data_IF_926460523142
#
_entry.id   IF_926460523142
#
_cell.length_a   1.000
_cell.length_b   1.000
_cell.length_c   1.000
_cell.angle_alpha   90.00
_cell.angle_beta   90.00
_cell.angle_gamma   90.00
#
_symmetry.space_group_name_H-M   'P 1'
#
loop_
_entity.id
_entity.type
_entity.pdbx_description
1 polymer ?
#
# COMPACT_ATOMS: atom_id res chain seq x y z
N UNK A 1 -1.24 -8.75 -23.81
CA UNK A 1 -0.16 -8.95 -24.60
C UNK A 1 0.95 -7.85 -24.23
N UNK A 2 0.54 -6.16 -24.98
CA UNK A 2 1.62 -5.34 -24.42
C UNK A 2 2.37 -5.24 -22.62
N UNK A 3 1.30 -5.55 -21.85
CA UNK A 3 1.78 -5.30 -20.47
C UNK A 3 2.10 -6.18 -20.09
N UNK A 4 2.58 -7.48 -20.25
CA UNK A 4 2.84 -8.91 -20.31
C UNK A 4 4.41 -8.75 -20.59
N UNK A 5 4.61 -8.97 -21.94
CA UNK A 5 5.86 -7.89 -22.39
C UNK A 5 6.67 -7.25 -21.13
N UNK A 6 5.71 -6.27 -20.86
CA UNK A 6 6.80 -5.16 -20.22
C UNK A 6 6.86 -5.93 -18.46
N UNK A 7 6.16 -6.38 -18.19
CA UNK A 7 6.63 -7.15 -17.04
C UNK A 7 7.75 -7.83 -16.68
N UNK A 8 7.53 -9.14 -17.95
CA UNK A 8 8.39 -10.03 -18.02
C UNK A 8 9.96 -9.57 -18.38
N UNK A 9 10.14 -8.52 -19.58
CA UNK A 9 11.53 -7.70 -19.50
C UNK A 9 12.13 -6.98 -18.66
N UNK A 10 11.24 -6.02 -18.18
CA UNK A 10 11.16 -5.53 -16.59
C UNK A 10 11.73 -6.32 -15.28
N UNK A 11 10.89 -7.47 -14.97
CA UNK A 11 11.04 -8.34 -14.32
C UNK A 11 12.51 -9.35 -14.41
N UNK A 12 13.14 -9.44 -15.82
CA UNK A 12 14.34 -10.00 -16.26
C UNK A 12 15.51 -8.89 -16.00
N UNK A 13 15.01 -8.04 -15.77
CA UNK A 13 16.01 -6.79 -15.24
C UNK A 13 16.36 -6.76 -14.13
N UNK A 14 15.22 -6.35 -13.63
CA UNK A 14 14.95 -6.41 -11.80
C UNK A 14 15.94 -7.31 -11.53
N UNK A 15 15.89 -8.51 -11.79
CA UNK A 15 16.37 -9.64 -10.78
C UNK A 15 18.02 -9.87 -11.58
N UNK A 16 18.55 -9.29 -12.29
CA UNK A 16 19.99 -8.57 -12.91
C UNK A 16 20.57 -7.72 -11.82
N UNK A 17 19.91 -6.50 -11.50
CA UNK A 17 20.14 -5.76 -10.36
C UNK A 17 19.54 -5.60 -8.89
N UNK A 18 19.18 -7.03 -8.46
CA UNK A 18 18.74 -7.43 -7.05
C UNK A 18 19.80 -7.42 -6.51
N UNK A 19 20.64 -8.16 -6.77
CA UNK A 19 21.70 -7.77 -5.62
C UNK A 19 22.66 -6.97 -5.51
N UNK A 20 22.41 -5.55 -5.90
CA UNK A 20 23.00 -4.59 -5.50
C UNK A 20 22.16 -3.39 -4.59
N UNK A 21 21.14 -4.33 -3.91
CA UNK A 21 20.11 -3.50 -2.99
C UNK A 21 20.34 -4.45 -1.31
N UNK A 22 21.01 -3.27 -1.00
CA UNK A 22 21.02 -4.17 0.33
C UNK A 22 19.65 -4.67 1.68
N UNK A 23 18.74 -4.87 0.75
CA UNK A 23 17.34 -5.47 1.06
C UNK A 23 16.70 -5.70 0.01
N UNK A 24 16.58 -7.02 0.05
CA UNK A 24 15.12 -7.80 -0.89
C UNK A 24 14.04 -7.25 -1.65
N UNK A 25 12.93 -6.37 -0.61
CA UNK A 25 11.77 -5.49 -0.69
C UNK A 25 12.36 -3.83 -1.76
N UNK A 26 13.40 -4.06 -1.63
CA UNK A 26 14.01 -2.86 -2.83
C UNK A 26 13.75 -2.92 -3.85
N UNK A 27 13.73 -4.19 -4.83
CA UNK A 27 14.29 -4.67 -5.60
C UNK A 27 13.35 -5.95 -5.89
N UNK A 28 12.07 -5.53 -5.08
CA UNK A 28 10.53 -6.41 -5.65
C UNK A 28 10.17 -7.00 -7.23
N UNK A 29 10.19 -7.77 -7.74
CA UNK A 29 9.41 -7.53 -9.01
C UNK A 29 8.12 -7.25 -8.95
N UNK A 30 7.77 -6.69 -10.21
CA UNK A 30 6.34 -6.11 -10.97
C UNK A 30 5.84 -6.96 -10.89
N UNK A 31 4.46 -6.91 -11.01
CA UNK A 31 3.34 -7.73 -11.81
C UNK A 31 2.27 -7.00 -12.78
N UNK A 32 1.64 -6.93 -13.80
CA UNK A 32 0.14 -6.84 -14.20
C UNK A 32 -0.31 -5.29 -14.04
N UNK A 33 -0.69 -5.55 -12.52
CA UNK A 33 -1.54 -4.59 -11.92
C UNK A 33 -0.76 -3.51 -11.27
N UNK A 34 0.48 -4.08 -11.24
CA UNK A 34 1.40 -2.84 -10.41
C UNK A 34 1.83 -1.86 -11.95
N UNK A 35 2.54 -2.52 -12.99
CA UNK A 35 2.28 -2.16 -14.02
C UNK A 35 1.80 -0.87 -14.96
N UNK A 36 0.25 -1.53 -14.98
CA UNK A 36 -0.94 -1.09 -15.10
C UNK A 36 -1.02 0.72 -14.30
N UNK A 37 -0.86 0.28 -13.12
CA UNK A 37 -0.92 1.82 -12.22
C UNK A 37 0.16 2.60 -12.13
N UNK A 38 1.74 2.26 -12.82
CA UNK A 38 3.36 2.95 -13.25
C UNK A 38 2.85 3.44 -14.25
N UNK A 39 2.16 3.29 -15.52
CA UNK A 39 1.71 3.31 -16.94
C UNK A 39 0.71 4.58 -16.39
N UNK A 40 -0.63 4.09 -16.18
CA UNK A 40 -1.18 5.29 -15.81
C UNK A 40 -0.84 6.70 -14.98
N UNK A 41 0.17 6.42 -13.90
CA UNK A 41 0.50 7.70 -13.18
C UNK A 41 1.97 8.40 -14.35
N UNK A 42 2.36 7.91 -14.96
CA UNK A 42 3.10 8.07 -16.70
C UNK A 42 1.90 9.08 -17.47
N UNK A 43 1.03 8.49 -17.72
CA UNK A 43 0.17 9.43 -18.37
C UNK A 43 -0.69 10.16 -17.83
N UNK A 44 -0.87 10.70 -16.44
CA UNK A 44 -1.06 11.49 -15.90
C UNK A 44 -0.17 12.67 -16.04
N UNK A 45 0.87 12.17 -15.53
CA UNK A 45 2.39 13.43 -15.37
C UNK A 45 2.19 14.37 -16.52
N UNK A 46 2.13 13.24 -18.06
CA UNK A 46 1.58 14.03 -19.28
C UNK A 46 0.56 14.88 -18.94
N UNK A 47 -0.45 14.03 -18.65
CA UNK A 47 -2.12 15.06 -19.06
C UNK A 47 -1.47 16.61 -17.86
N UNK A 48 -0.87 16.38 -17.19
CA UNK A 48 -0.36 17.42 -16.25
C UNK A 48 0.12 18.47 -16.65
N UNK A 49 1.07 18.05 -17.90
CA UNK A 49 1.97 18.93 -18.41
C UNK A 49 3.28 19.27 -17.30
N UNK A 50 3.61 17.91 -16.82
CA UNK A 50 4.52 18.08 -15.48
C UNK A 50 6.18 18.19 -15.58
N UNK A 51 6.38 17.90 -17.54
CA UNK A 51 7.57 17.75 -17.63
C UNK A 51 8.62 19.35 -17.29
N UNK A 52 8.44 20.36 -16.76
CA UNK A 52 9.05 21.03 -16.39
C UNK A 52 9.06 21.56 -14.50
N UNK A 53 8.18 20.26 -13.94
CA UNK A 53 8.27 20.54 -12.56
C UNK A 53 9.56 19.39 -12.48
N UNK A 54 9.68 19.49 -11.07
CA UNK A 54 10.21 18.48 -10.16
C UNK A 54 8.95 17.23 -9.86
N UNK A 55 9.54 16.27 -10.23
CA UNK A 55 9.21 14.93 -10.25
C UNK A 55 8.00 14.64 -8.93
N UNK A 56 9.15 14.98 -7.96
CA UNK A 56 8.94 14.91 -6.47
C UNK A 56 7.50 15.80 -5.75
N UNK A 57 7.51 16.90 -6.93
CA UNK A 57 6.37 17.73 -6.28
C UNK A 57 4.52 17.07 -6.23
N UNK A 58 4.62 16.28 -7.34
CA UNK A 58 3.60 15.60 -7.93
C UNK A 58 3.31 14.42 -6.55
N UNK A 59 4.35 13.79 -5.67
CA UNK A 59 4.24 13.39 -4.90
C UNK A 59 3.59 13.89 -2.88
N UNK A 60 3.75 15.68 -3.38
CA UNK A 60 3.60 16.73 -1.77
C UNK A 60 1.93 16.33 -1.67
N UNK A 61 2.35 16.35 0.14
CA UNK A 61 1.40 16.39 0.93
C UNK A 61 0.99 17.64 1.64
N UNK A 62 1.78 18.64 1.38
CA UNK A 62 1.30 19.63 1.56
C UNK A 62 -0.25 20.59 0.97
N UNK A 63 -0.51 19.87 0.14
CA UNK A 63 -1.69 20.31 -0.83
C UNK A 63 -1.44 20.86 -2.42
N UNK A 64 -0.23 20.95 -2.73
CA UNK A 64 0.40 20.76 -3.74
C UNK A 64 0.80 20.15 -4.89
N UNK A 65 0.66 18.73 -4.13
CA UNK A 65 0.59 17.80 -4.69
C UNK A 65 -0.70 16.82 -5.63
N UNK A 66 -0.13 15.88 -6.40
CA UNK A 66 -1.52 15.00 -7.03
C UNK A 66 -1.94 13.75 -6.18
N UNK A 67 -3.05 13.91 -5.72
CA UNK A 67 -3.23 13.17 -4.91
C UNK A 67 -2.79 11.72 -5.39
N UNK A 68 -3.30 11.44 -6.95
CA UNK A 68 -3.75 10.02 -7.16
C UNK A 68 -2.29 9.61 -7.29
N UNK A 69 -1.49 10.14 -7.21
CA UNK A 69 0.37 9.69 -7.49
C UNK A 69 0.65 8.73 -6.13
N UNK A 70 0.22 9.45 -5.04
CA UNK A 70 0.99 9.13 -3.51
C UNK A 70 -0.19 8.23 -3.01
N UNK A 71 -1.17 8.10 -3.61
CA UNK A 71 -1.96 7.25 -3.31
C UNK A 71 -1.89 6.16 -3.81
N UNK A 72 -1.29 6.04 -4.74
CA UNK A 72 -0.77 4.92 -6.27
C UNK A 72 0.38 4.40 -5.64
N UNK A 73 1.48 4.63 -5.70
CA UNK A 73 2.85 4.01 -5.18
C UNK A 73 3.55 4.90 -4.31
N UNK A 74 4.87 4.37 -3.81
CA UNK A 74 5.60 5.34 -3.14
C UNK A 74 6.47 6.58 -4.27
N UNK A 75 7.17 7.53 -4.50
CA UNK A 75 7.75 7.97 -4.97
C UNK A 75 8.98 6.79 -5.43
N UNK A 76 9.66 6.27 -4.26
CA UNK A 76 10.99 5.41 -4.76
C UNK A 76 10.63 4.64 -5.93
N UNK A 77 9.43 3.88 -4.75
CA UNK A 77 9.07 2.42 -5.99
C UNK A 77 9.02 3.04 -7.59
N UNK A 78 8.34 3.86 -7.76
CA UNK A 78 7.65 4.86 -9.19
C UNK A 78 9.09 4.91 -9.25
N UNK A 79 10.27 5.43 -9.25
CA UNK A 79 11.61 5.64 -9.73
C UNK A 79 12.48 4.78 -10.14
N UNK A 80 12.41 3.57 -9.04
CA UNK A 80 12.61 2.08 -9.49
C UNK A 80 12.22 1.65 -10.42
N UNK A 81 10.57 1.31 -10.54
CA UNK A 81 10.20 0.72 -11.56
C UNK A 81 10.57 1.85 -13.43
N UNK A 82 10.38 3.20 -13.29
CA UNK A 82 11.08 3.95 -14.32
C UNK A 82 12.28 3.39 -14.59
N UNK A 83 13.63 3.17 -14.03
CA UNK A 83 14.76 2.87 -14.03
C UNK A 83 14.66 1.54 -15.04
N UNK A 84 13.93 0.91 -14.27
CA UNK A 84 14.02 -0.55 -15.03
C UNK A 84 12.74 -1.17 -16.16
N UNK A 85 12.23 -0.35 -15.88
CA UNK A 85 11.33 -0.51 -17.36
C UNK A 85 12.24 -0.88 -18.48
N UNK A 86 11.53 -2.32 -19.33
CA UNK A 86 12.44 -2.78 -20.52
C UNK A 86 10.91 -2.97 -21.30
N UNK A 87 11.57 -2.62 -22.78
CA UNK A 87 10.16 -2.97 -24.32
C UNK A 87 10.64 -4.01 -24.57
N UNK A 88 12.16 -4.70 -24.27
CA UNK A 88 12.32 -5.48 -25.00
C UNK A 88 12.82 -6.59 -23.99
N UNK A 89 13.01 -7.85 -24.46
CA UNK A 89 14.22 -8.62 -24.30
C UNK A 89 15.48 -8.50 -24.69
N UNK A 90 16.46 -8.87 -23.50
CA UNK A 90 17.89 -8.58 -23.64
C UNK A 90 18.09 -9.04 -24.45
N UNK A 91 17.79 -10.59 -24.33
CA UNK A 91 18.52 -12.22 -25.02
C UNK A 91 18.58 -12.13 -26.71
N UNK A 92 17.44 -11.79 -27.29
CA UNK A 92 17.03 -11.44 -28.65
C UNK A 92 17.76 -10.03 -29.11
N UNK A 93 18.14 -9.34 -28.78
CA UNK A 93 18.44 -7.56 -28.77
C UNK A 93 19.72 -7.84 -29.80
N UNK A 94 20.66 -8.52 -29.59
CA UNK A 94 21.97 -8.62 -30.46
C UNK A 94 21.42 -9.00 -32.00
N UNK A 95 20.82 -10.41 -31.88
CA UNK A 95 20.82 -10.87 -33.34
C UNK A 95 19.29 -9.71 -33.90
N UNK A 96 17.91 -9.27 -33.46
CA UNK A 96 17.35 -8.46 -33.80
C UNK A 96 18.21 -6.86 -34.24
N UNK A 97 19.57 -6.60 -33.44
CA UNK A 97 20.33 -4.80 -33.95
C UNK A 97 20.69 -5.26 -35.46
N UNK A 98 20.70 -6.75 -35.72
CA UNK A 98 21.56 -6.72 -37.02
C UNK A 98 20.48 -6.52 -38.31
N UNK A 99 19.37 -6.47 -37.88
CA UNK A 99 18.43 -6.70 -38.83
C UNK A 99 17.19 -5.35 -38.66
N UNK A 100 17.13 -4.61 -37.63
CA UNK A 100 16.38 -3.29 -37.29
C UNK A 100 16.95 -2.33 -36.01
N UNK A 101 17.44 -1.71 -36.80
CA UNK A 101 18.21 -0.53 -35.82
C UNK A 101 16.83 -0.18 -34.82
N UNK A 102 15.54 -0.02 -34.97
CA UNK A 102 15.13 0.39 -33.55
C UNK A 102 13.99 -1.01 -32.85
N UNK A 103 14.94 -2.35 -32.89
CA UNK A 103 14.67 -3.48 -32.35
C UNK A 103 14.29 -3.32 -30.64
N UNK A 104 14.79 -2.26 -30.32
CA UNK A 104 14.52 -1.99 -28.92
C UNK A 104 13.38 -1.21 -28.07
N UNK A 105 12.80 -0.97 -29.22
CA UNK A 105 10.91 -0.03 -29.28
C UNK A 105 9.69 -0.12 -29.79
N UNK A 106 10.62 -1.19 -31.05
CA UNK A 106 9.13 -1.43 -32.17
C UNK A 106 8.43 -2.64 -31.45
N UNK A 107 7.86 -2.77 -30.35
CA UNK A 107 6.40 -3.55 -30.50
C UNK A 107 5.90 -3.34 -31.50
N UNK A 108 4.67 -3.92 -32.30
CA UNK A 108 4.04 -3.62 -33.49
C UNK A 108 2.73 -2.94 -32.62
N UNK A 109 2.32 -3.40 -31.50
CA UNK A 109 1.06 -2.85 -30.82
C UNK A 109 1.51 -2.02 -30.08
N UNK A 110 1.72 -0.36 -30.24
CA UNK A 110 1.86 0.29 -29.06
C UNK A 110 0.59 1.62 -29.97
N UNK A 111 -0.53 2.05 -29.37
CA UNK A 111 -1.66 2.80 -29.59
C UNK A 111 -2.82 2.33 -30.09
N UNK A 112 -4.14 2.17 -29.20
CA UNK A 112 -5.26 2.47 -29.44
C UNK A 112 -6.02 3.49 -29.51
N UNK A 113 -7.28 3.50 -29.98
CA UNK A 113 -7.30 4.61 -30.30
C UNK A 113 -8.23 5.85 -28.92
N UNK A 114 -8.32 6.88 -29.34
CA UNK A 114 -9.06 8.36 -28.93
C UNK A 114 -9.76 7.97 -27.17
N UNK A 115 -9.29 7.20 -26.56
CA UNK A 115 -9.77 7.62 -24.93
C UNK A 115 -9.25 9.24 -24.41
N UNK A 116 -10.21 9.87 -23.73
CA UNK A 116 -9.45 10.73 -22.61
C UNK A 116 -8.50 10.47 -22.06
N UNK A 117 -7.48 10.53 -22.15
CA UNK A 117 -6.10 9.89 -21.49
C UNK A 117 -6.26 9.82 -19.91
N UNK A 118 -7.05 11.04 -19.54
CA UNK A 118 -7.18 11.33 -17.97
C UNK A 118 -8.25 10.04 -17.53
N UNK A 119 -8.86 9.56 -18.55
CA UNK A 119 -9.85 8.38 -18.18
C UNK A 119 -9.04 7.04 -18.20
N UNK A 120 -8.33 7.15 -19.09
CA UNK A 120 -7.20 5.85 -19.46
C UNK A 120 -6.48 5.85 -18.38
N UNK A 121 -6.04 6.65 -17.81
CA UNK A 121 -4.82 6.64 -16.46
C UNK A 121 -5.62 6.08 -15.29
N UNK A 122 -7.03 7.11 -14.89
CA UNK A 122 -7.35 6.60 -13.47
C UNK A 122 -7.58 4.97 -13.90
N UNK A 123 -8.20 4.30 -15.03
CA UNK A 123 -8.68 2.91 -15.13
C UNK A 123 -7.81 2.07 -14.72
N UNK A 124 -6.55 2.08 -15.46
CA UNK A 124 -4.92 1.48 -15.17
C UNK A 124 -4.72 1.61 -13.56
N UNK A 125 -4.97 2.72 -13.34
CA UNK A 125 -4.64 3.29 -11.69
C UNK A 125 -5.48 2.48 -10.26
N UNK A 126 -6.73 2.38 -10.99
CA UNK A 126 -7.48 1.97 -10.20
C UNK A 126 -7.61 0.41 -9.48
N UNK A 127 -7.21 -0.81 -10.20
CA UNK A 127 -7.21 -1.98 -9.54
C UNK A 127 -5.71 -1.85 -8.45
N UNK A 128 -5.18 -1.38 -8.84
CA UNK A 128 -3.72 -1.18 -7.80
C UNK A 128 -4.27 -0.67 -6.78
N UNK A 129 -4.89 0.49 -6.46
CA UNK A 129 -5.27 1.19 -5.40
C UNK A 129 -6.37 0.59 -4.73
N UNK A 130 -7.07 -0.27 -5.44
CA UNK A 130 -8.33 -0.87 -4.75
C UNK A 130 -7.38 -2.03 -3.78
N UNK A 131 -6.38 -3.23 -4.28
CA UNK A 131 -6.11 -3.79 -3.84
C UNK A 131 -4.82 -3.20 -2.84
N UNK A 132 -4.41 -2.20 -2.89
CA UNK A 132 -4.00 -1.57 -1.35
C UNK A 132 -4.60 -0.78 -0.30
N UNK A 133 -5.99 -0.82 -0.76
CA UNK A 133 -7.09 -1.14 0.51
C UNK A 133 -6.75 -1.97 1.80
N UNK A 134 -6.44 -3.18 0.64
CA UNK A 134 -6.51 -4.44 1.54
C UNK A 134 -4.80 -4.84 2.03
N UNK A 135 -4.15 -4.06 1.88
CA UNK A 135 -2.69 -4.55 1.95
C UNK A 135 -2.34 -3.94 3.99
N UNK A 136 -2.05 -4.66 4.55
CA UNK A 136 -2.23 -4.55 5.83
C UNK A 136 -0.59 -3.44 6.05
N UNK A 137 0.34 -3.32 5.35
CA UNK A 137 1.27 -2.57 5.20
C UNK A 137 1.15 -0.93 4.96
N UNK A 138 -0.13 -0.94 4.16
CA UNK A 138 -0.10 0.82 3.68
C UNK A 138 -0.74 1.24 4.74
N UNK A 139 -0.19 2.44 4.87
CA UNK A 139 -0.81 3.41 6.02
C UNK A 139 -2.35 3.57 6.30
N UNK A 140 -2.97 4.21 7.15
CA UNK A 140 -4.27 4.14 7.78
C UNK A 140 -4.82 5.18 6.80
N UNK A 141 -3.97 6.43 6.86
CA UNK A 141 -4.21 7.76 5.99
C UNK A 141 -4.41 7.53 5.11
N UNK A 142 -3.70 6.93 4.25
CA UNK A 142 -3.82 6.47 2.84
C UNK A 142 -5.15 5.52 2.63
N UNK A 143 -5.18 4.27 3.41
CA UNK A 143 -6.52 3.59 3.20
C UNK A 143 -7.58 4.16 3.47
N UNK A 144 -7.93 5.10 4.38
CA UNK A 144 -8.92 6.07 4.34
C UNK A 144 -9.36 6.81 2.79
N UNK A 145 -8.19 7.48 2.49
CA UNK A 145 -8.48 8.66 1.67
C UNK A 145 -8.82 7.61 0.22
N UNK A 146 -8.18 6.12 0.39
CA UNK A 146 -8.54 5.40 -0.92
C UNK A 146 -9.71 5.18 -1.32
N UNK A 147 -10.58 4.73 0.36
CA UNK A 147 -11.99 4.62 0.22
C UNK A 147 -12.60 5.29 0.08
N UNK A 148 -12.31 6.92 -0.12
CA UNK A 148 -13.20 7.69 -0.09
C UNK A 148 -13.23 7.93 -1.45
N UNK A 149 -11.99 7.97 -2.23
CA UNK A 149 -11.94 7.74 -3.65
C UNK A 149 -12.59 6.96 -4.17
N UNK A 150 -12.84 5.71 -4.41
CA UNK A 150 -13.30 4.67 -5.10
C UNK A 150 -14.74 4.44 -4.35
N UNK A 151 -15.26 5.18 -3.72
CA UNK A 151 -16.49 5.17 -3.32
C UNK A 151 -16.81 3.58 -2.23
N UNK A 152 -15.91 3.31 -1.67
CA UNK A 152 -15.74 1.67 -1.19
C UNK A 152 -16.35 1.96 0.15
N UNK A 153 -17.89 1.82 0.54
CA UNK A 153 -18.53 2.13 1.56
C UNK A 153 -18.00 1.78 2.41
N UNK A 154 -17.78 2.50 4.05
CA UNK A 154 -17.27 2.02 4.86
C UNK A 154 -18.06 0.64 5.73
N UNK A 155 -18.31 -0.60 5.36
CA UNK A 155 -18.41 -1.17 6.60
C UNK A 155 -16.90 -1.27 7.66
N UNK A 156 -17.41 0.06 8.16
CA UNK A 156 -16.75 0.32 9.17
C UNK A 156 -17.00 -0.56 10.57
N UNK A 157 -16.03 -2.02 10.55
CA UNK A 157 -16.07 -2.28 12.28
C UNK A 157 -15.01 -1.60 12.54
N UNK A 158 -15.29 -0.75 12.58
CA UNK A 158 -14.25 0.18 13.89
C UNK A 158 -14.58 -0.76 14.98
N UNK A 159 -13.77 -1.77 15.62
CA UNK A 159 -13.41 -2.44 16.84
C UNK A 159 -12.21 -1.41 17.64
N UNK A 160 -13.10 0.09 17.69
CA UNK A 160 -12.53 0.63 18.84
C UNK A 160 -12.43 -0.37 20.16
N UNK A 161 -11.83 -1.34 20.65
CA UNK A 161 -11.88 -1.79 21.93
C UNK A 161 -12.34 -0.62 22.74
N UNK A 162 -13.68 -1.27 23.44
CA UNK A 162 -14.43 0.04 24.27
C UNK A 162 -13.62 0.24 25.74
N UNK A 163 -12.96 1.03 26.05
CA UNK A 163 -12.08 1.78 26.68
C UNK A 163 -12.98 2.31 27.92
N UNK A 164 -12.94 1.61 29.32
CA UNK A 164 -13.02 1.73 30.58
C UNK A 164 -12.32 2.31 31.85
N UNK A 165 -12.80 2.39 32.87
CA UNK A 165 -11.78 3.07 33.77
C UNK A 165 -11.98 1.96 34.76
N UNK A 166 -10.56 1.35 34.86
CA UNK A 166 -10.48 0.67 36.32
C UNK A 166 -11.56 0.59 37.26
N UNK A 167 -12.39 -0.50 37.65
CA UNK A 167 -13.49 -0.81 38.33
C UNK A 167 -13.07 -0.63 39.94
N UNK A 168 -11.29 -0.44 40.34
CA UNK A 168 -11.44 -0.45 41.64
C UNK A 168 -10.51 0.93 42.42
N UNK A 169 -10.27 1.48 40.87
CA UNK A 169 -9.48 2.73 41.09
C UNK A 169 -10.11 4.11 41.65
N UNK A 170 -10.00 4.74 42.91
CA UNK A 170 -9.91 5.97 42.89
C UNK A 170 -10.67 7.51 41.61
N UNK A 171 -11.55 8.07 41.77
CA UNK A 171 -11.84 8.87 40.88
C UNK A 171 -10.20 10.13 40.44
N UNK A 172 -9.55 10.30 41.46
CA UNK A 172 -8.55 10.87 41.71
C UNK A 172 -7.28 10.22 40.33
N UNK A 173 -7.22 8.62 40.58
CA UNK A 173 -6.51 7.69 39.35
C UNK A 173 -6.96 7.15 38.37
N UNK A 174 -7.81 8.07 37.98
CA UNK A 174 -8.55 7.82 36.62
C UNK A 174 -7.69 7.16 35.36
N UNK A 175 -7.42 6.37 34.57
CA UNK A 175 -6.97 5.84 33.93
C UNK A 175 -7.99 4.99 32.71
N UNK A 176 -8.00 5.13 31.47
CA UNK A 176 -8.74 4.61 30.62
C UNK A 176 -7.94 3.39 29.54
N UNK A 177 -8.91 2.09 30.27
CA UNK A 177 -8.24 1.17 30.19
C UNK A 177 -8.86 -0.20 29.01
N UNK A 178 -8.37 -0.67 27.92
CA UNK A 178 -8.71 -1.78 27.12
C UNK A 178 -8.71 -3.61 27.98
N UNK A 179 -7.84 -3.68 29.24
CA UNK A 179 -7.77 -4.94 29.78
C UNK A 179 -9.32 -5.07 30.88
N UNK A 180 -9.78 -6.20 31.08
CA UNK A 180 -10.66 -6.32 31.35
C UNK A 180 -10.73 -8.12 32.60
N UNK A 181 -11.17 -7.98 33.12
CA UNK A 181 -10.88 -9.40 34.73
C UNK A 181 -11.77 -10.75 33.88
N UNK A 182 -10.92 -11.83 33.59
CA UNK A 182 -11.83 -13.30 32.87
C UNK A 182 -13.46 -13.34 33.19
N UNK A 183 -13.80 -13.52 34.60
CA UNK A 183 -14.61 -14.06 35.29
C UNK A 183 -15.49 -13.26 35.47
N UNK A 184 -15.77 -11.23 35.48
CA UNK A 184 -16.06 -10.30 35.61
C UNK A 184 -16.75 -9.35 34.62
N UNK A 185 -15.80 -9.58 33.43
CA UNK A 185 -15.56 -8.63 32.41
C UNK A 185 -15.52 -6.97 32.57
N UNK A 186 -15.18 -6.67 34.16
CA UNK A 186 -14.77 -5.41 34.74
C UNK A 186 -13.80 -5.14 34.16
N UNK A 187 -13.29 -3.76 33.79
CA UNK A 187 -11.94 -3.02 33.30
C UNK A 187 -11.17 -2.60 34.93
N UNK A 188 -9.58 -3.06 34.69
CA UNK A 188 -8.87 -3.08 35.52
C UNK A 188 -7.28 -2.71 35.21
N UNK A 189 -6.48 -1.77 35.70
CA UNK A 189 -5.48 -1.28 35.29
C UNK A 189 -4.05 -2.91 36.17
N UNK A 190 -3.11 -2.60 35.50
CA UNK A 190 -2.14 -3.34 35.68
C UNK A 190 -1.77 -3.14 37.26
N UNK A 191 -1.87 -2.33 38.04
CA UNK A 191 -1.72 -2.37 39.89
C UNK A 191 -2.83 -3.20 40.08
N UNK A 192 -4.25 -3.50 39.74
CA UNK A 192 -5.44 -4.61 39.76
C UNK A 192 -5.57 -5.34 39.40
N UNK A 193 -4.83 -5.92 38.78
CA UNK A 193 -5.01 -6.89 37.97
C UNK A 193 -3.92 -8.23 37.87
N UNK A 194 -4.73 -9.45 38.34
CA UNK A 194 -3.95 -10.19 38.93
C UNK A 194 -4.94 -12.02 38.22
N UNK A 195 -4.67 -11.73 36.99
CA UNK A 195 -5.80 -12.83 36.02
C UNK A 195 -6.90 -12.55 36.46
N UNK A 196 -7.54 -12.40 37.59
CA UNK A 196 -9.38 -11.78 37.73
C UNK A 196 -8.77 -10.57 38.81
N UNK A 197 -10.34 -10.22 39.20
CA UNK A 197 -10.36 -9.15 39.67
C UNK A 197 -10.25 -9.09 41.15
N UNK A 198 -9.61 -8.00 41.81
CA UNK A 198 -9.95 -8.20 43.30
C UNK A 198 -11.38 -8.92 43.85
N UNK A 199 -12.24 -8.45 43.82
CA UNK A 199 -13.64 -9.25 44.35
C UNK A 199 -13.77 -10.50 43.77
N UNK A 200 -13.38 -11.10 43.03
CA UNK A 200 -13.60 -12.13 41.67
C UNK A 200 -12.77 -13.55 42.61
N UNK A 201 -11.48 -12.69 42.75
CA UNK A 201 -10.39 -13.83 43.82
C UNK A 201 -10.56 -14.01 45.08
N UNK A 202 -11.22 -12.78 45.82
CA UNK A 202 -12.05 -13.27 47.54
C UNK A 202 -13.57 -14.25 47.83
N UNK A 203 -13.28 -14.69 46.45
CA UNK A 203 -14.55 -15.91 46.18
C UNK A 203 -14.07 -16.90 45.85
N UNK A 204 -12.61 -17.09 45.54
CA UNK A 204 -12.31 -18.84 45.45
C UNK A 204 -11.43 -19.08 46.81
N UNK A 205 -11.60 -18.24 47.73
CA UNK A 205 -10.60 -18.90 49.28
C UNK A 205 -11.93 -19.27 50.33
N UNK A 206 -12.99 -19.89 49.92
CA UNK A 206 -14.12 -20.29 50.58
C UNK A 206 -14.74 -21.81 50.21
N UNK A 207 -14.14 -22.58 49.48
CA UNK A 207 -13.96 -23.83 48.96
C UNK A 207 -12.48 -24.87 49.37
N UNK A 208 -11.96 -24.46 50.74
CA UNK A 208 -10.86 -25.82 50.80
C UNK A 208 -11.18 -25.59 52.21
N UNK A 209 -12.18 -26.43 52.62
CA UNK A 209 -12.15 -26.86 54.15
C UNK A 209 -12.61 -28.50 53.81
N UNK A 210 -11.64 -29.33 53.85
CA UNK A 210 -12.05 -31.01 54.45
C UNK A 210 -10.37 -30.83 55.44
#
# INVERSE_FOLDING_TARGET
EVIQLLVTNTNLYIDKIKARFGRDRDALPSDDTEMNAFLGLLIMAGVLRASHLNFIDLWAQDGSGVEMFRLTMSYKRFLFLLRCLRFDNTSDREERLKIDNMAAIRSKELLTPEYKLTLLAAALVTDHQKRRIQLRAVPTTTKKRLREVHDVDETVQQSTAKRGRCSSCSRKNDKKLTSKCFKCHKFICQQHSRVYCVGCRTEESADETD
#
